data_IF_719715197942
#
_entry.id   IF_719715197942
#
_cell.length_a   1.000
_cell.length_b   1.000
_cell.length_c   1.000
_cell.angle_alpha   90.00
_cell.angle_beta   90.00
_cell.angle_gamma   90.00
#
_symmetry.space_group_name_H-M   'P 1'
#
loop_
_entity.id
_entity.type
_entity.pdbx_description
1 polymer ?
#
# COMPACT_ATOMS: atom_id res chain seq x y z
N UNK A 1 -17.23 -1.72 -8.05
CA UNK A 1 -15.37 -1.93 -8.03
C UNK A 1 -14.96 -1.16 -9.06
N UNK A 2 -14.20 -0.16 -9.05
CA UNK A 2 -13.36 0.30 -10.90
C UNK A 2 -12.55 -0.60 -10.16
N UNK A 3 -11.66 -0.91 -11.71
CA UNK A 3 -10.44 -1.88 -12.16
C UNK A 3 -9.63 -0.21 -12.80
N UNK A 4 -7.96 -0.46 -12.21
CA UNK A 4 -7.32 0.36 -13.04
C UNK A 4 -6.42 -0.18 -13.79
N UNK A 5 -5.52 0.07 -14.07
CA UNK A 5 -4.25 -0.41 -14.59
C UNK A 5 -2.94 0.18 -13.83
N UNK A 6 -2.01 -0.52 -13.32
CA UNK A 6 -1.24 -0.39 -12.71
C UNK A 6 0.10 0.47 -13.24
N UNK A 7 0.21 1.49 -13.49
CA UNK A 7 0.77 2.49 -14.03
C UNK A 7 0.81 1.90 -15.45
N UNK A 8 1.70 2.14 -16.46
CA UNK A 8 2.19 1.86 -17.80
C UNK A 8 1.67 0.80 -17.74
N UNK A 9 1.34 -0.34 -17.23
CA UNK A 9 1.36 -1.97 -17.08
C UNK A 9 0.28 -2.12 -17.61
N UNK A 10 0.54 -3.80 -17.89
CA UNK A 10 -1.06 -4.45 -18.39
C UNK A 10 -1.80 -4.89 -17.04
N UNK A 11 -1.30 -4.87 -16.02
CA UNK A 11 -1.42 -5.53 -14.87
C UNK A 11 -3.20 -4.45 -14.15
N UNK A 12 -4.24 -5.03 -13.89
CA UNK A 12 -5.31 -4.38 -13.55
C UNK A 12 -5.50 -4.93 -12.33
N UNK A 13 -5.84 -3.64 -11.33
CA UNK A 13 -6.02 -3.69 -9.93
C UNK A 13 -7.60 -3.23 -9.81
N UNK A 14 -7.86 -3.32 -8.51
CA UNK A 14 -9.15 -2.56 -8.01
C UNK A 14 -8.52 -1.18 -7.52
N UNK A 15 -9.34 -0.46 -7.26
CA UNK A 15 -8.97 1.11 -7.02
C UNK A 15 -8.98 0.82 -5.56
N UNK A 16 -9.98 -0.34 -4.60
CA UNK A 16 -9.65 -0.06 -3.17
C UNK A 16 -8.78 -1.14 -3.40
N UNK A 17 -7.67 -1.37 -2.78
CA UNK A 17 -6.49 -2.82 -2.33
C UNK A 17 -7.30 -2.86 -0.85
N UNK A 18 -6.61 -4.37 -0.45
CA UNK A 18 -6.68 -5.09 0.76
C UNK A 18 -5.06 -4.28 1.47
N UNK A 19 -5.01 -4.23 2.25
CA UNK A 19 -3.01 -4.12 3.06
C UNK A 19 -3.38 -5.77 4.22
N UNK A 20 -2.27 -6.20 4.20
CA UNK A 20 -2.66 -7.14 4.66
C UNK A 20 -2.21 -7.21 6.16
N UNK A 21 -1.16 -6.24 6.27
CA UNK A 21 -0.25 -5.54 7.95
C UNK A 21 -0.97 -6.14 9.02
N UNK A 22 -2.87 -6.92 9.48
CA UNK A 22 -3.23 -6.92 10.49
C UNK A 22 -3.24 -8.33 10.58
N UNK A 23 -2.95 -9.33 9.58
CA UNK A 23 -3.53 -10.89 9.25
C UNK A 23 -2.25 -11.29 10.20
N UNK A 24 -2.87 -11.84 11.47
CA UNK A 24 -1.93 -13.24 12.10
C UNK A 24 -1.25 -12.15 12.95
N UNK A 25 -1.39 -10.78 13.16
CA UNK A 25 -0.84 -9.86 14.59
C UNK A 25 -2.20 -9.65 15.04
N UNK A 26 -2.94 -9.04 14.71
CA UNK A 26 -4.35 -8.32 14.85
C UNK A 26 -5.44 -8.94 15.00
N UNK A 27 -5.57 -9.83 13.84
CA UNK A 27 -6.53 -10.66 13.47
C UNK A 27 -6.14 -12.22 13.70
N UNK A 28 -7.33 -12.79 14.15
CA UNK A 28 -6.95 -14.69 14.39
C UNK A 28 -6.95 -14.91 12.95
N UNK A 29 -6.98 -16.23 12.65
CA UNK A 29 -7.10 -17.27 11.43
C UNK A 29 -8.22 -16.99 11.19
N UNK A 30 -9.63 -16.93 11.87
CA UNK A 30 -10.53 -17.43 11.57
C UNK A 30 -11.56 -15.57 11.21
N UNK A 31 -10.87 -14.87 11.88
CA UNK A 31 -10.93 -13.50 11.32
C UNK A 31 -10.66 -12.94 10.73
N UNK A 32 -9.43 -13.13 10.24
CA UNK A 32 -8.45 -12.77 8.89
C UNK A 32 -9.25 -14.11 7.09
N UNK A 33 -9.90 -14.57 8.15
CA UNK A 33 -10.52 -15.57 6.64
C UNK A 33 -11.84 -15.12 6.00
N UNK A 34 -12.50 -14.64 7.06
CA UNK A 34 -14.00 -13.57 6.89
C UNK A 34 -13.60 -12.07 6.18
N UNK A 35 -12.53 -12.11 6.31
CA UNK A 35 -12.19 -10.17 5.73
C UNK A 35 -11.53 -10.63 4.43
N UNK A 36 -11.16 -11.75 4.55
CA UNK A 36 -9.88 -11.81 3.13
C UNK A 36 -11.35 -12.00 2.17
N UNK A 37 -12.28 -13.34 2.47
CA UNK A 37 -13.07 -13.79 1.84
C UNK A 37 -14.02 -12.53 1.30
N UNK A 38 -14.48 -11.52 2.08
CA UNK A 38 -14.98 -10.51 1.84
C UNK A 38 -14.78 -9.74 1.25
N UNK A 39 -13.60 -9.49 1.57
CA UNK A 39 -12.85 -8.66 0.13
C UNK A 39 -13.32 -8.49 -1.33
N UNK A 40 -12.59 -10.24 -1.40
CA UNK A 40 -12.54 -10.88 -2.66
C UNK A 40 -14.25 -10.71 -3.12
N UNK A 41 -14.99 -11.10 -2.47
CA UNK A 41 -16.73 -10.81 -2.88
C UNK A 41 -16.73 -9.70 -3.29
N UNK A 42 -16.41 -8.67 -2.42
CA UNK A 42 -16.97 -7.33 -2.92
C UNK A 42 -15.74 -6.77 -3.91
N UNK A 43 -14.66 -7.75 -4.96
CA UNK A 43 -14.06 -7.41 -5.98
C UNK A 43 -12.78 -6.74 -5.89
N UNK A 44 -12.48 -6.84 -4.38
CA UNK A 44 -10.99 -6.46 -4.65
C UNK A 44 -10.19 -7.36 -4.65
N UNK A 45 -9.25 -6.68 -5.62
CA UNK A 45 -8.23 -7.78 -6.51
C UNK A 45 -6.86 -7.66 -6.04
N UNK A 46 -6.94 -6.29 -5.29
CA UNK A 46 -5.07 -6.20 -4.76
C UNK A 46 -4.90 -6.64 -3.71
N UNK A 47 -4.43 -6.98 -3.04
CA UNK A 47 -3.70 -7.87 -1.50
C UNK A 47 -2.48 -7.45 -1.63
N UNK A 48 -2.31 -6.54 -0.78
CA UNK A 48 -0.81 -6.18 -0.28
C UNK A 48 -0.52 -6.37 1.16
N UNK A 49 0.59 -7.60 0.84
CA UNK A 49 1.24 -7.77 2.29
C UNK A 49 2.90 -8.17 2.31
N UNK A 50 3.32 -8.40 3.32
CA UNK A 50 4.87 -8.13 3.24
C UNK A 50 5.98 -9.49 3.78
N UNK A 51 6.87 -9.82 3.52
CA UNK A 51 7.36 -10.84 4.83
C UNK A 51 7.77 -10.41 5.88
N UNK A 52 7.58 -9.34 6.25
CA UNK A 52 8.37 -8.74 7.18
C UNK A 52 6.83 -8.39 8.59
N UNK A 53 5.70 -9.11 8.05
CA UNK A 53 4.77 -8.90 8.59
C UNK A 53 3.81 -10.05 9.51
N UNK A 54 3.67 -9.59 10.84
CA UNK A 54 3.00 -10.12 11.57
C UNK A 54 4.58 -11.40 12.37
N UNK A 55 5.53 -10.74 12.15
CA UNK A 55 6.70 -11.61 13.56
C UNK A 55 7.24 -12.24 12.19
N UNK A 56 7.58 -11.74 11.17
CA UNK A 56 8.67 -12.53 10.09
C UNK A 56 7.53 -13.37 9.19
N UNK A 57 6.70 -13.03 8.33
CA UNK A 57 5.71 -13.65 7.59
C UNK A 57 4.46 -14.29 7.81
N UNK A 58 4.17 -13.95 9.17
CA UNK A 58 2.75 -14.44 9.44
C UNK A 58 1.53 -14.01 8.80
N UNK A 59 1.72 -12.75 8.31
CA UNK A 59 0.85 -12.13 7.23
C UNK A 59 0.63 -13.29 6.24
N UNK A 60 1.84 -13.63 5.23
CA UNK A 60 1.93 -14.47 4.47
C UNK A 60 1.03 -15.56 4.76
N UNK A 61 1.73 -16.19 5.66
CA UNK A 61 1.41 -18.05 6.09
C UNK A 61 -0.36 -17.46 6.13
N UNK A 62 -0.82 -16.79 6.53
CA UNK A 62 -2.42 -16.53 6.80
C UNK A 62 -2.75 -16.88 5.50
N UNK A 63 -2.26 -15.57 4.73
CA UNK A 63 -2.97 -15.37 3.09
C UNK A 63 -2.52 -17.29 2.71
N UNK A 64 -1.50 -17.57 2.35
CA UNK A 64 -1.46 -19.09 2.21
C UNK A 64 -2.21 -20.15 2.72
N UNK A 65 -2.70 -19.91 3.85
CA UNK A 65 -3.61 -20.78 4.32
C UNK A 65 -5.17 -20.62 4.00
N UNK A 66 -5.53 -19.54 4.21
CA UNK A 66 -7.02 -18.78 3.58
C UNK A 66 -7.17 -19.05 1.98
N UNK A 67 -6.24 -18.67 1.02
CA UNK A 67 -6.50 -18.15 -0.25
C UNK A 67 -7.13 -19.55 -0.60
N UNK A 68 -6.66 -20.71 -1.04
CA UNK A 68 -6.89 -21.91 -1.60
C UNK A 68 -7.17 -21.76 -3.05
N UNK A 69 -8.27 -22.06 -3.65
CA UNK A 69 -8.42 -21.86 -4.91
C UNK A 69 -8.76 -20.43 -5.63
N UNK A 70 -8.92 -19.72 -4.38
CA UNK A 70 -9.33 -18.34 -4.47
C UNK A 70 -8.11 -17.38 -5.03
N UNK A 71 -6.83 -18.32 -4.92
CA UNK A 71 -5.35 -17.33 -4.93
C UNK A 71 -5.37 -17.23 -6.11
N UNK A 72 -5.91 -17.62 -7.35
CA UNK A 72 -6.40 -17.24 -9.16
C UNK A 72 -7.57 -15.52 -9.16
N UNK A 73 -8.27 -15.42 -7.83
CA UNK A 73 -8.89 -14.21 -8.49
C UNK A 73 -8.51 -13.05 -7.69
N UNK A 74 -7.38 -12.80 -7.38
CA UNK A 74 -6.52 -11.72 -6.77
C UNK A 74 -5.27 -11.81 -7.49
N UNK A 75 -4.26 -10.29 -7.79
CA UNK A 75 -3.38 -9.41 -7.61
C UNK A 75 -2.60 -9.73 -6.38
N UNK A 76 -1.83 -10.66 -5.97
CA UNK A 76 -1.11 -10.80 -4.65
C UNK A 76 0.34 -9.90 -4.73
N UNK A 77 0.27 -8.90 -4.14
CA UNK A 77 1.44 -8.49 -3.97
C UNK A 77 2.86 -8.79 -2.72
N UNK A 78 3.44 -8.85 -2.51
CA UNK A 78 4.07 -9.56 -0.95
C UNK A 78 5.63 -8.17 -1.58
N UNK A 79 6.52 -8.34 -0.46
CA UNK A 79 7.92 -7.33 -0.88
C UNK A 79 9.00 -8.22 0.59
N UNK A 80 10.19 -7.43 -0.03
CA UNK A 80 11.32 -7.85 0.81
C UNK A 80 12.35 -6.62 0.79
N UNK A 81 13.50 -6.94 1.52
CA UNK A 81 14.56 -6.19 1.57
C UNK A 81 14.34 -5.70 3.48
N UNK A 82 13.60 -5.91 4.15
CA UNK A 82 13.39 -5.06 5.57
C UNK A 82 13.96 -6.30 6.07
N UNK A 83 14.75 -5.96 7.07
CA UNK A 83 15.44 -6.94 8.23
C UNK A 83 15.01 -8.21 8.68
N UNK A 84 15.12 -9.10 8.17
CA UNK A 84 14.63 -10.75 8.48
C UNK A 84 15.59 -11.65 9.44
N UNK A 85 16.44 -11.49 9.56
CA UNK A 85 17.34 -11.31 11.19
C UNK A 85 17.72 -10.73 11.93
N UNK A 86 18.08 -10.71 13.03
CA UNK A 86 19.08 -10.06 13.90
C UNK A 86 20.76 -9.73 13.82
N UNK A 87 21.15 -10.87 12.86
CA UNK A 87 22.60 -10.89 12.21
C UNK A 87 22.51 -10.02 11.26
N UNK A 88 21.50 -9.53 10.10
CA UNK A 88 21.96 -8.38 9.35
C UNK A 88 21.92 -9.09 8.11
N UNK A 89 22.13 -10.81 8.04
CA UNK A 89 22.73 -11.53 6.56
C UNK A 89 21.23 -11.42 5.81
N UNK A 90 19.83 -11.32 6.52
CA UNK A 90 18.28 -11.37 5.74
C UNK A 90 17.90 -10.16 5.94
N UNK A 91 18.37 -9.21 4.50
CA UNK A 91 17.91 -8.06 4.54
C UNK A 91 18.59 -7.41 2.90
N UNK A 92 18.10 -6.34 2.68
CA UNK A 92 18.55 -5.34 1.61
C UNK A 92 17.90 -5.66 0.35
N UNK A 93 18.56 -5.44 -0.78
CA UNK A 93 18.63 -5.70 -2.45
C UNK A 93 19.76 -6.56 -3.06
N UNK A 94 20.66 -7.12 -2.55
CA UNK A 94 21.38 -7.90 -2.91
C UNK A 94 21.09 -9.45 -3.39
N UNK A 95 21.35 -9.44 -4.89
CA UNK A 95 21.01 -11.25 -6.04
C UNK A 95 20.90 -12.24 -4.77
N UNK A 96 21.77 -12.20 -3.85
CA UNK A 96 21.60 -13.53 -3.02
C UNK A 96 20.48 -13.24 -2.05
N UNK A 97 20.06 -12.44 -1.47
CA UNK A 97 18.78 -11.77 -0.68
C UNK A 97 17.67 -12.30 -1.38
N UNK A 98 17.82 -11.34 -2.61
CA UNK A 98 16.00 -11.56 -3.33
C UNK A 98 15.74 -12.96 -3.49
N UNK A 99 16.58 -13.59 -4.05
CA UNK A 99 16.46 -15.15 -4.61
C UNK A 99 16.06 -16.58 -3.01
N UNK A 100 16.88 -15.88 -1.80
CA UNK A 100 16.38 -16.63 -0.92
C UNK A 100 14.61 -15.90 -0.40
N UNK A 101 14.64 -14.77 -0.61
CA UNK A 101 13.63 -14.15 0.05
C UNK A 101 12.34 -14.58 -0.63
N UNK A 102 12.27 -14.30 -1.56
CA UNK A 102 11.31 -15.31 -2.75
C UNK A 102 10.57 -16.58 -2.78
N UNK A 103 11.74 -17.56 -2.60
CA UNK A 103 11.68 -19.19 -2.28
C UNK A 103 10.87 -18.67 -1.09
N UNK A 104 10.81 -18.03 -0.07
CA UNK A 104 10.71 -18.37 1.32
C UNK A 104 9.26 -17.31 1.14
N UNK A 105 8.70 -16.37 0.54
CA UNK A 105 7.55 -15.72 0.42
C UNK A 105 6.53 -16.68 -0.42
N UNK A 106 7.06 -17.39 -1.21
CA UNK A 106 6.12 -18.41 -1.91
C UNK A 106 5.68 -19.73 -1.12
N UNK A 107 6.92 -20.40 -0.41
CA UNK A 107 6.50 -21.12 0.82
C UNK A 107 5.24 -20.81 1.80
N UNK A 108 5.34 -19.59 2.16
CA UNK A 108 4.63 -19.32 3.00
C UNK A 108 3.57 -19.01 2.30
N UNK A 109 3.31 -18.40 1.44
CA UNK A 109 1.93 -17.61 0.48
C UNK A 109 0.94 -19.26 -0.44
N UNK A 110 2.03 -20.26 0.07
CA UNK A 110 1.56 -21.42 -0.68
C UNK A 110 1.24 -21.40 -2.48
N UNK A 111 2.30 -20.84 -2.91
CA UNK A 111 2.02 -20.22 -4.29
C UNK A 111 3.11 -20.17 -5.16
N UNK A 112 3.02 -20.61 -6.66
CA UNK A 112 4.50 -20.99 -7.01
C UNK A 112 4.69 -19.77 -8.39
N UNK A 113 3.56 -18.26 -7.67
CA UNK A 113 4.37 -16.83 -8.24
C UNK A 113 3.34 -15.92 -7.18
N UNK A 114 4.18 -14.95 -7.89
CA UNK A 114 3.95 -13.58 -7.16
C UNK A 114 3.54 -12.53 -8.20
N UNK A 115 2.28 -11.61 -8.01
CA UNK A 115 2.04 -11.05 -9.23
C UNK A 115 2.58 -9.65 -8.81
N UNK A 116 2.66 -8.94 -8.24
CA UNK A 116 3.86 -7.65 -7.83
C UNK A 116 4.51 -8.08 -6.43
N UNK A 117 5.94 -7.98 -6.93
CA UNK A 117 6.84 -8.05 -5.87
C UNK A 117 7.79 -6.62 -5.74
N UNK A 118 7.78 -6.33 -4.44
CA UNK A 118 8.25 -5.03 -4.47
C UNK A 118 9.21 -4.81 -3.18
N UNK A 119 10.49 -4.07 -3.79
CA UNK A 119 11.42 -3.58 -2.82
C UNK A 119 11.07 -2.81 -2.20
N UNK A 120 10.54 -3.08 -0.22
CA UNK A 120 9.93 -2.39 0.47
C UNK A 120 10.91 -1.35 1.18
N UNK A 121 12.32 -0.97 0.44
CA UNK A 121 12.82 0.31 1.18
C UNK A 121 13.82 -0.18 0.46
N UNK A 122 14.47 1.89 0.30
CA UNK A 122 15.66 1.66 -0.59
C UNK A 122 16.97 0.68 0.51
N UNK A 123 18.22 0.40 -1.15
CA UNK A 123 19.17 -0.45 -0.22
C UNK A 123 20.42 0.30 -0.86
N UNK A 124 20.56 1.49 -0.08
CA UNK A 124 22.11 1.96 -0.55
C UNK A 124 23.42 1.16 -0.58
N UNK A 125 23.68 0.05 -0.13
CA UNK A 125 24.44 -0.89 -0.45
C UNK A 125 24.41 -1.82 -1.26
N UNK A 126 23.51 -1.54 -2.01
CA UNK A 126 23.52 -3.00 -3.14
C UNK A 126 23.18 -2.01 -4.84
N UNK A 127 24.18 -1.93 -5.55
CA UNK A 127 23.80 -1.41 -6.82
C UNK A 127 22.55 -1.92 -7.19
N UNK A 128 21.83 -0.61 -8.27
CA UNK A 128 20.14 -1.01 -8.66
C UNK A 128 20.57 -2.18 -9.48
N UNK A 129 21.70 -1.82 -10.44
CA UNK A 129 21.57 -3.33 -11.52
C UNK A 129 21.21 -4.40 -10.98
N UNK A 130 22.22 -4.57 -10.08
CA UNK A 130 22.63 -5.84 -9.25
C UNK A 130 20.79 -6.56 -8.52
N UNK A 131 20.32 -5.53 -8.54
CA UNK A 131 18.67 -5.86 -7.80
C UNK A 131 17.54 -5.81 -9.07
N UNK A 132 18.09 -4.84 -9.99
CA UNK A 132 16.93 -5.32 -11.42
C UNK A 132 17.62 -6.48 -12.41
N UNK A 133 18.28 -6.89 -12.34
CA UNK A 133 18.95 -8.44 -12.92
C UNK A 133 18.34 -9.36 -11.86
N UNK A 134 18.38 -9.39 -10.82
CA UNK A 134 17.63 -10.06 -9.80
C UNK A 134 16.28 -10.34 -10.28
N UNK A 135 16.01 -9.46 -10.10
CA UNK A 135 14.40 -9.41 -10.38
C UNK A 135 13.65 -9.84 -11.50
N UNK A 136 14.82 -9.16 -12.86
CA UNK A 136 14.20 -9.88 -14.04
C UNK A 136 14.13 -11.54 -14.40
N UNK A 137 15.77 -11.84 -13.25
CA UNK A 137 15.66 -13.23 -13.71
C UNK A 137 14.21 -14.07 -12.76
N UNK A 138 13.89 -13.45 -11.84
CA UNK A 138 12.44 -13.83 -11.06
C UNK A 138 11.32 -13.94 -12.27
N UNK A 139 11.70 -13.05 -13.03
CA UNK A 139 10.20 -12.97 -13.87
C UNK A 139 10.55 -13.76 -14.77
N UNK A 140 11.84 -13.80 -15.71
CA UNK A 140 11.57 -14.88 -16.54
C UNK A 140 11.92 -16.92 -15.75
N UNK A 141 11.99 -16.74 -14.73
CA UNK A 141 11.49 -17.95 -13.92
C UNK A 141 10.12 -18.17 -13.86
N UNK A 142 8.90 -17.00 -14.53
CA UNK A 142 8.36 -17.43 -14.03
C UNK A 142 7.28 -16.99 -12.49
N UNK A 143 8.14 -17.12 -11.53
CA UNK A 143 8.07 -16.81 -10.26
C UNK A 143 7.09 -15.51 -9.85
N UNK A 144 7.47 -14.09 -10.60
CA UNK A 144 7.47 -12.70 -10.17
C UNK A 144 6.82 -12.82 -11.81
N UNK A 145 5.53 -11.67 -11.80
CA UNK A 145 5.12 -11.16 -12.89
C UNK A 145 5.60 -9.32 -13.07
N UNK A 146 5.15 -8.86 -12.08
CA UNK A 146 5.52 -7.82 -12.39
C UNK A 146 6.26 -7.22 -10.81
N UNK A 147 7.23 -6.17 -11.15
CA UNK A 147 8.33 -5.71 -10.42
C UNK A 147 7.46 -4.20 -9.54
N UNK A 148 7.66 -3.97 -8.49
CA UNK A 148 7.27 -2.13 -7.88
C UNK A 148 8.74 -1.89 -6.74
N UNK A 149 8.42 -0.75 -6.24
CA UNK A 149 9.32 -0.62 -4.74
C UNK A 149 8.36 0.40 -4.35
N UNK A 150 9.07 0.38 -2.88
CA UNK A 150 8.25 1.46 -1.89
C UNK A 150 8.98 2.25 -1.14
N UNK A 151 8.82 3.48 -0.74
CA UNK A 151 9.73 4.18 0.09
C UNK A 151 10.91 4.84 -0.75
N UNK A 152 11.30 4.86 -1.90
CA UNK A 152 11.71 5.08 -2.35
C UNK A 152 12.01 7.01 -3.01
N UNK A 153 13.55 7.79 -2.77
CA UNK A 153 13.39 8.87 -3.07
C UNK A 153 13.47 8.98 -4.49
N UNK A 154 12.49 9.97 -5.50
CA UNK A 154 12.56 10.10 -6.64
C UNK A 154 13.94 10.14 -7.19
N UNK A 155 14.82 10.33 -7.45
CA UNK A 155 15.63 10.09 -8.14
C UNK A 155 16.65 8.71 -7.96
N UNK A 156 15.90 7.99 -7.05
CA UNK A 156 15.87 6.24 -6.97
C UNK A 156 15.49 5.92 -7.97
N UNK A 157 14.17 6.38 -8.36
CA UNK A 157 12.58 5.87 -9.26
C UNK A 157 13.18 6.05 -10.89
N UNK A 158 13.92 7.08 -10.92
CA UNK A 158 14.78 7.75 -12.13
C UNK A 158 16.23 6.68 -12.39
N UNK A 159 17.05 6.61 -11.41
CA UNK A 159 17.96 5.86 -11.69
C UNK A 159 17.51 4.15 -12.00
N UNK A 160 16.95 3.92 -11.21
CA UNK A 160 16.22 2.31 -11.65
C UNK A 160 15.46 2.42 -12.66
N UNK A 161 14.42 3.16 -13.15
CA UNK A 161 14.19 3.10 -14.50
C UNK A 161 14.75 3.36 -15.87
N UNK A 162 15.98 4.26 -15.70
CA UNK A 162 16.73 4.24 -16.57
C UNK A 162 17.61 3.08 -16.94
N UNK A 163 18.44 2.69 -15.75
CA UNK A 163 19.16 1.78 -15.69
C UNK A 163 18.53 0.49 -16.12
N UNK A 164 17.10 0.30 -15.79
CA UNK A 164 16.50 -1.22 -16.27
C UNK A 164 16.21 -0.84 -18.03
N UNK A 165 16.13 0.17 -18.39
CA UNK A 165 16.18 0.78 -19.93
C UNK A 165 17.28 0.16 -20.49
N UNK A 166 18.78 0.61 -20.23
CA UNK A 166 19.87 0.79 -20.08
C UNK A 166 20.05 -0.74 -20.56
N UNK A 167 20.16 -1.60 -19.54
CA UNK A 167 19.82 -3.24 -19.61
C UNK A 167 19.29 -4.20 -20.23
N UNK A 168 17.96 -3.01 -20.89
CA UNK A 168 17.02 -4.15 -20.90
C UNK A 168 16.40 -5.30 -20.70
N UNK A 169 15.67 -4.67 -19.24
CA UNK A 169 15.36 -6.05 -18.53
C UNK A 169 13.70 -4.78 -17.86
N UNK A 170 13.57 -5.15 -17.02
CA UNK A 170 11.79 -5.17 -16.60
C UNK A 170 12.02 -3.96 -15.63
N UNK A 171 11.31 -2.79 -15.78
CA UNK A 171 11.47 -1.96 -15.07
C UNK A 171 10.65 -2.21 -13.58
N UNK A 172 10.49 -1.23 -12.57
CA UNK A 172 9.57 -1.19 -12.02
C UNK A 172 7.85 -0.47 -12.38
N UNK A 173 7.06 -1.46 -12.24
CA UNK A 173 5.56 -0.70 -12.40
C UNK A 173 4.78 0.26 -11.61
N UNK A 174 5.15 0.02 -10.26
CA UNK A 174 4.69 0.67 -9.37
C UNK A 174 5.78 1.41 -8.23
N UNK A 175 5.11 2.97 -7.57
CA UNK A 175 5.85 2.94 -5.96
C UNK A 175 4.61 2.89 -5.43
N UNK A 176 5.06 2.40 -3.82
CA UNK A 176 4.28 2.53 -3.02
C UNK A 176 4.34 3.53 -1.56
N UNK A 177 3.96 4.02 -1.46
CA UNK A 177 4.47 5.82 -0.30
C UNK A 177 3.54 5.50 0.53
N UNK A 178 3.69 6.85 1.58
CA UNK A 178 2.94 7.22 2.25
C UNK A 178 2.29 8.09 2.10
N UNK A 179 0.92 8.39 1.68
CA UNK A 179 0.32 9.15 0.76
C UNK A 179 -1.39 9.53 1.44
N UNK A 180 -1.94 10.81 1.77
CA UNK A 180 -2.65 11.28 2.62
C UNK A 180 -3.15 12.47 2.59
N UNK A 181 -4.55 13.20 2.94
CA UNK A 181 -5.00 14.08 2.86
C UNK A 181 -3.90 15.22 4.17
N UNK A 182 -2.97 14.56 4.86
CA UNK A 182 -2.56 15.08 6.19
C UNK A 182 -0.61 14.76 5.71
N UNK A 183 -0.33 14.01 4.68
CA UNK A 183 0.93 13.66 4.53
C UNK A 183 1.10 13.42 2.79
N UNK A 184 1.36 14.83 2.46
CA UNK A 184 1.87 15.20 1.10
C UNK A 184 2.84 15.32 0.54
N UNK A 185 4.50 15.37 1.03
CA UNK A 185 5.46 15.45 1.02
C UNK A 185 5.51 14.95 -0.78
N UNK A 186 4.77 13.48 -1.23
CA UNK A 186 5.70 12.97 -2.11
C UNK A 186 5.11 13.76 -3.55
N UNK A 187 4.42 15.04 -3.37
CA UNK A 187 3.88 15.48 -4.51
C UNK A 187 4.66 16.54 -4.84
N UNK A 188 6.03 16.96 -3.90
CA UNK A 188 7.18 18.00 -4.51
C UNK A 188 7.98 17.09 -5.44
N UNK A 189 8.41 15.83 -5.63
CA UNK A 189 9.04 15.34 -6.21
C UNK A 189 8.80 13.77 -6.71
N UNK A 190 8.49 12.99 -5.82
CA UNK A 190 7.80 11.44 -6.10
C UNK A 190 6.75 11.54 -7.39
N UNK A 191 5.84 11.99 -7.05
CA UNK A 191 4.70 12.10 -8.11
C UNK A 191 4.94 12.27 -8.93
N UNK A 192 5.60 13.45 -9.28
CA UNK A 192 6.29 14.13 -11.10
C UNK A 192 7.04 12.95 -11.66
N UNK A 193 7.86 12.19 -10.77
CA UNK A 193 9.15 11.15 -11.40
C UNK A 193 8.02 10.13 -11.84
N UNK A 194 7.04 9.47 -11.48
CA UNK A 194 5.62 8.51 -11.00
C UNK A 194 4.88 9.12 -11.92
N UNK A 195 4.75 10.19 -12.58
CA UNK A 195 3.72 10.44 -13.65
C UNK A 195 4.67 10.61 -14.95
N UNK A 196 6.30 10.76 -14.83
CA UNK A 196 7.03 10.81 -16.18
C UNK A 196 7.52 9.35 -16.41
N UNK A 197 7.36 8.39 -15.69
CA UNK A 197 7.66 6.84 -16.03
C UNK A 197 6.82 5.74 -15.72
N UNK A 198 5.34 6.49 -15.55
CA UNK A 198 4.27 6.17 -15.47
C UNK A 198 3.91 4.58 -14.78
N UNK A 199 4.72 4.89 -13.83
CA UNK A 199 4.17 4.30 -12.04
C UNK A 199 2.96 4.81 -12.04
N UNK A 200 2.26 3.18 -11.17
CA UNK A 200 1.34 3.17 -10.58
C UNK A 200 1.48 3.59 -9.42
N UNK A 201 1.17 4.81 -8.62
CA UNK A 201 1.22 4.50 -6.86
C UNK A 201 -0.32 3.88 -6.40
N UNK A 202 0.34 2.94 -5.26
CA UNK A 202 -0.29 2.40 -4.15
C UNK A 202 0.21 3.24 -3.18
N UNK A 203 -0.85 4.02 -2.24
CA UNK A 203 -0.33 5.19 -1.35
C UNK A 203 -0.98 3.75 -0.13
N UNK A 204 0.17 3.89 1.28
CA UNK A 204 -0.41 3.03 2.18
C UNK A 204 -0.43 4.25 3.11
N UNK A 205 -1.31 4.10 4.53
CA UNK A 205 -1.50 4.75 5.77
C UNK A 205 -3.06 5.93 5.12
N UNK A 206 -3.68 5.63 3.64
CA UNK A 206 -4.38 6.36 3.45
C UNK A 206 -5.65 7.47 4.20
N UNK A 207 -5.70 6.93 5.44
CA UNK A 207 -6.22 7.32 6.48
C UNK A 207 -5.43 8.12 7.91
N UNK A 208 -3.99 7.92 7.77
CA UNK A 208 -3.38 8.95 8.81
C UNK A 208 -3.13 8.05 10.09
N UNK A 209 -3.35 6.49 9.51
CA UNK A 209 -3.24 6.06 11.22
C UNK A 209 -4.71 5.70 11.61
N UNK A 210 -5.59 5.91 11.07
CA UNK A 210 -7.09 6.15 11.49
C UNK A 210 -7.39 7.84 11.97
N UNK A 211 -6.54 8.75 11.76
CA UNK A 211 -7.14 10.37 11.82
C UNK A 211 -8.07 10.94 10.91
N UNK A 212 -7.94 10.35 9.37
CA UNK A 212 -9.16 10.71 8.44
C UNK A 212 -9.91 9.50 8.92
N UNK A 213 -10.60 8.98 9.77
CA UNK A 213 -11.89 8.40 9.65
C UNK A 213 -12.96 9.45 10.74
N UNK A 214 -12.58 10.29 11.21
CA UNK A 214 -13.66 11.18 11.95
C UNK A 214 -13.78 10.56 13.21
N UNK A 215 -13.32 9.90 13.87
CA UNK A 215 -13.47 8.89 15.07
C UNK A 215 -12.71 9.90 16.39
N UNK A 216 -11.70 10.39 16.33
CA UNK A 216 -10.90 11.24 16.96
C UNK A 216 -11.81 12.77 17.07
N UNK A 217 -12.06 12.86 18.34
CA UNK A 217 -12.02 15.08 18.77
C UNK A 217 -10.65 15.15 18.87
N UNK A 218 -10.56 16.40 18.89
CA UNK A 218 -9.40 17.36 19.43
C UNK A 218 -9.86 17.68 20.76
N UNK A 219 -8.55 17.56 21.30
CA UNK A 219 -7.79 17.50 22.86
C UNK A 219 -8.73 16.40 23.53
N UNK A 220 -8.90 15.65 22.83
CA UNK A 220 -9.37 14.36 23.73
C UNK A 220 -8.46 12.94 23.76
N UNK A 221 -8.75 12.27 24.90
CA UNK A 221 -7.69 11.00 24.67
C UNK A 221 -8.16 10.45 23.83
N UNK A 222 -7.20 9.50 22.88
CA UNK A 222 -7.93 8.22 22.16
C UNK A 222 -8.23 7.24 22.71
N UNK A 223 -9.60 6.81 22.37
CA UNK A 223 -10.20 5.48 23.01
C UNK A 223 -9.12 3.91 23.08
N UNK A 224 -8.74 3.36 24.35
CA UNK A 224 -7.89 1.97 24.41
C UNK A 224 -8.16 0.86 23.16
N UNK A 225 -9.44 0.91 22.90
CA UNK A 225 -9.59 -0.09 22.19
C UNK A 225 -8.92 0.23 20.01
N UNK A 226 -8.80 1.54 20.04
CA UNK A 226 -8.30 2.25 18.59
C UNK A 226 -7.29 2.01 18.30
N UNK A 227 -6.42 2.43 17.06
CA UNK A 227 -5.02 2.65 16.77
C UNK A 227 -4.55 3.48 17.35
N UNK A 228 -4.57 4.60 17.79
CA UNK A 228 -3.55 5.42 19.13
C UNK A 228 -3.93 5.18 20.34
N UNK A 229 -4.83 4.68 20.40
CA UNK A 229 -4.84 4.11 22.02
C UNK A 229 -3.65 3.23 22.11
N UNK A 230 -3.34 2.38 21.25
CA UNK A 230 -2.54 1.31 21.38
C UNK A 230 -1.16 1.52 20.74
N UNK A 231 -1.02 2.44 19.85
CA UNK A 231 0.17 2.71 19.54
C UNK A 231 0.89 4.69 19.83
N UNK A 232 0.73 4.71 21.00
CA UNK A 232 1.21 6.58 20.71
C UNK A 232 2.01 6.80 19.88
N UNK A 233 3.01 6.53 19.91
CA UNK A 233 4.00 7.24 18.93
C UNK A 233 3.60 7.31 17.33
N UNK A 234 2.21 6.72 17.23
CA UNK A 234 1.96 7.03 15.56
C UNK A 234 0.53 8.07 15.74
N UNK A 235 -0.17 8.12 17.36
CA UNK A 235 -0.55 8.91 17.31
C UNK A 235 0.13 10.42 17.51
N UNK A 236 1.49 10.17 18.61
CA UNK A 236 2.07 11.62 18.17
C UNK A 236 2.56 12.05 17.18
N UNK A 237 2.75 11.61 15.77
CA UNK A 237 3.25 11.40 14.56
C UNK A 237 2.21 12.07 13.82
N UNK A 238 0.69 11.93 13.88
CA UNK A 238 -0.12 12.18 13.66
C UNK A 238 -1.09 13.64 13.92
N UNK A 239 -1.26 13.46 15.15
CA UNK A 239 -1.86 14.39 15.92
C UNK A 239 -1.72 15.60 16.54
N UNK A 240 -1.30 16.50 15.57
CA UNK A 240 -0.18 18.13 15.70
C UNK A 240 -1.64 18.74 15.41
N UNK A 241 -1.22 20.03 16.03
CA UNK A 241 -2.23 21.24 16.07
C UNK A 241 -2.69 21.67 14.96
N UNK A 242 -2.10 21.53 13.71
CA UNK A 242 -2.29 21.79 12.27
C UNK A 242 -2.92 20.68 11.63
N UNK A 243 -2.50 19.26 12.02
CA UNK A 243 -3.64 18.39 11.23
C UNK A 243 -4.94 18.57 12.03
N UNK A 244 -5.19 18.83 13.05
CA UNK A 244 -6.40 19.06 14.02
C UNK A 244 -7.15 19.82 13.00
N UNK A 245 -6.78 20.77 12.83
CA UNK A 245 -7.36 22.09 12.20
C UNK A 245 -7.53 21.72 10.62
N UNK A 246 -6.96 20.68 10.34
CA UNK A 246 -7.41 20.48 8.61
C UNK A 246 -8.23 19.28 8.71
N UNK A 247 -8.20 17.84 9.95
CA UNK A 247 -9.64 17.36 10.12
C UNK A 247 -10.48 17.92 10.17
N UNK A 248 -11.01 19.22 11.39
CA UNK A 248 -11.88 19.81 11.80
C UNK A 248 -12.45 20.74 10.53
N UNK A 249 -11.73 21.13 9.26
CA UNK A 249 -12.00 21.83 8.16
C UNK A 249 -12.83 20.58 7.13
N UNK A 250 -11.84 19.56 7.32
CA UNK A 250 -12.39 18.78 5.95
C UNK A 250 -13.43 17.88 6.26
N UNK A 251 -14.00 17.58 7.87
CA UNK A 251 -14.96 17.06 8.44
C UNK A 251 -16.03 18.14 8.03
N UNK A 252 -15.90 19.44 8.25
CA UNK A 252 -17.02 20.69 7.98
C UNK A 252 -17.32 20.10 5.92
N UNK A 253 -16.56 20.29 5.53
CA UNK A 253 -16.66 20.38 4.37
C UNK A 253 -17.71 18.93 3.35
N UNK A 254 -17.00 18.32 4.02
CA UNK A 254 -17.50 16.24 3.79
C UNK A 254 -18.64 16.36 4.04
N UNK A 255 -19.04 16.58 5.56
CA UNK A 255 -20.65 16.90 6.10
C UNK A 255 -21.11 17.83 5.34
N UNK A 256 -21.10 18.91 4.76
CA UNK A 256 -21.89 19.58 4.13
C UNK A 256 -22.40 19.55 2.63
N UNK A 257 -21.89 18.44 2.38
CA UNK A 257 -22.32 17.72 1.02
C UNK A 257 -23.01 16.16 1.05
N UNK A 258 -23.29 15.88 2.43
CA UNK A 258 -23.78 14.83 3.02
C UNK A 258 -22.78 13.38 2.90
N UNK A 259 -21.50 13.49 2.99
CA UNK A 259 -20.53 12.66 2.80
C UNK A 259 -19.93 12.29 4.16
N UNK A 260 -18.80 11.75 4.26
CA UNK A 260 -18.46 11.20 5.72
C UNK A 260 -16.70 11.38 5.38
N UNK A 261 -15.98 11.74 6.13
CA UNK A 261 -13.91 11.86 6.34
C UNK A 261 -14.06 10.52 5.43
N UNK A 262 -14.26 9.26 5.74
CA UNK A 262 -13.42 7.86 5.28
C UNK A 262 -14.01 8.06 3.79
N UNK A 263 -15.62 8.68 3.23
CA UNK A 263 -15.37 8.89 1.85
C UNK A 263 -14.59 10.00 0.91
N UNK A 264 -14.34 10.98 2.10
CA UNK A 264 -13.59 12.36 1.13
C UNK A 264 -12.21 11.49 1.22
N UNK A 265 -11.74 11.49 2.29
CA UNK A 265 -10.20 10.32 2.04
C UNK A 265 -9.82 9.65 0.84
N UNK A 266 -10.44 8.69 0.89
CA UNK A 266 -10.96 7.92 -0.33
C UNK A 266 -10.78 8.69 -1.70
N UNK A 267 -11.81 9.27 -2.04
CA UNK A 267 -12.44 9.69 -3.09
C UNK A 267 -11.47 10.28 -3.46
N UNK A 268 -10.54 11.17 -2.46
CA UNK A 268 -9.58 12.43 -2.92
C UNK A 268 -8.52 11.43 -3.53
N UNK A 269 -8.19 10.62 -2.37
CA UNK A 269 -6.64 9.91 -3.41
C UNK A 269 -7.08 9.44 -4.70
N UNK A 270 -8.63 8.76 -4.87
CA UNK A 270 -8.42 7.91 -6.07
C UNK A 270 -8.99 8.82 -7.16
N UNK A 271 -9.14 10.26 -6.86
CA UNK A 271 -9.13 11.01 -7.78
C UNK A 271 -8.04 11.78 -8.19
N UNK A 272 -6.83 11.19 -8.01
CA UNK A 272 -5.59 11.28 -8.60
C UNK A 272 -4.55 10.67 -9.67
N UNK A 273 -4.65 10.93 -11.05
CA UNK A 273 -4.02 10.05 -11.92
C UNK A 273 -3.11 8.55 -11.73
N UNK A 274 -2.55 9.24 -10.79
CA UNK A 274 -1.36 7.89 -10.88
C UNK A 274 -1.65 6.92 -9.47
N UNK A 275 -3.16 7.42 -8.73
CA UNK A 275 -3.39 6.15 -7.74
C UNK A 275 -3.78 5.05 -8.54
N UNK A 276 -3.40 3.91 -8.84
CA UNK A 276 -3.86 2.76 -8.83
C UNK A 276 -4.94 2.04 -8.10
N UNK A 277 -4.37 2.38 -6.72
CA UNK A 277 -5.61 1.10 -5.54
C UNK A 277 -5.18 1.81 -4.30
N UNK A 278 -5.97 2.34 -4.15
CA UNK A 278 -5.80 2.66 -2.29
C UNK A 278 -6.08 1.96 -1.45
N UNK A 279 -4.89 1.28 -0.46
CA UNK A 279 -4.14 0.51 0.36
C UNK A 279 -4.97 0.47 1.26
N UNK A 280 -5.55 -0.03 2.16
CA UNK A 280 -6.34 -0.10 3.63
C UNK A 280 -6.10 -1.53 3.83
N UNK A 281 -5.99 -1.24 5.66
CA UNK A 281 -6.06 -2.22 6.06
C UNK A 281 -7.71 -2.52 6.97
N UNK A 282 -7.89 -3.68 7.00
CA UNK A 282 -8.92 -3.98 7.91
C UNK A 282 -8.98 -4.98 8.51
N UNK A 283 -9.66 -5.00 10.17
CA UNK A 283 -9.46 -6.31 11.33
C UNK A 283 -10.98 -6.96 11.05
N UNK A 284 -12.39 -6.50 10.58
CA UNK A 284 -13.56 -6.77 10.49
C UNK A 284 -14.08 -6.57 9.43
N UNK A 285 -15.29 -7.61 8.91
CA UNK A 285 -15.64 -7.45 7.73
C UNK A 285 -16.84 -5.97 7.37
N UNK A 286 -16.97 -5.14 8.38
CA UNK A 286 -17.69 -3.83 8.02
C UNK A 286 -16.99 -2.87 7.66
N UNK A 287 -15.42 -2.73 8.16
CA UNK A 287 -14.31 -1.84 7.43
C UNK A 287 -14.13 -2.51 6.04
N UNK A 288 -14.20 -3.91 5.30
CA UNK A 288 -14.05 -3.71 4.10
C UNK A 288 -15.00 -2.71 3.21
N UNK A 289 -16.32 -3.50 3.69
CA UNK A 289 -17.76 -2.94 3.39
C UNK A 289 -17.64 -1.06 2.62
N UNK A 290 -17.32 -0.58 4.34
CA UNK A 290 -16.47 0.69 4.11
C UNK A 290 -15.98 1.20 3.56
N UNK A 291 -14.51 0.61 3.11
CA UNK A 291 -13.53 1.01 2.58
C UNK A 291 -13.84 1.15 0.90
N UNK A 292 -14.80 0.12 0.84
CA UNK A 292 -15.17 -0.50 -1.06
C UNK A 292 -16.47 0.59 -1.37
N UNK A 293 -16.81 1.16 -0.16
CA UNK A 293 -18.04 2.39 -0.84
C UNK A 293 -17.30 3.64 -0.87
N UNK A 294 -16.11 3.98 0.07
CA UNK A 294 -15.95 5.12 0.37
C UNK A 294 -15.37 5.89 -1.15
N UNK A 295 -15.10 4.91 -2.12
CA UNK A 295 -14.48 5.21 -3.21
C UNK A 295 -15.75 6.09 -4.31
N UNK A 296 -16.67 5.93 -3.91
CA UNK A 296 -17.87 5.83 -4.87
C UNK A 296 -18.34 7.68 -5.22
N UNK A 297 -17.49 8.25 -4.08
CA UNK A 297 -17.88 9.85 -4.45
C UNK A 297 -16.94 10.84 -5.23
N UNK A 298 -17.73 11.00 -6.51
CA UNK A 298 -16.95 12.01 -7.25
C UNK A 298 -16.61 12.94 -7.02
N UNK A 299 -15.07 13.21 -6.68
CA UNK A 299 -15.17 15.49 -6.68
C UNK A 299 -15.27 15.80 -7.85
N UNK A 300 -15.55 16.75 -7.85
CA UNK A 300 -15.33 17.54 -8.70
C UNK A 300 -14.04 18.40 -9.03
N UNK A 301 -13.86 19.27 -9.88
CA UNK A 301 -12.72 20.28 -9.74
C UNK A 301 -12.26 21.13 -9.02
N UNK A 302 -13.29 21.63 -8.76
CA UNK A 302 -13.84 23.10 -7.34
C UNK A 302 -13.75 22.25 -6.21
N UNK A 303 -14.30 21.14 -6.10
CA UNK A 303 -13.89 20.22 -4.19
C UNK A 303 -12.15 19.79 -4.37
N UNK A 304 -11.93 19.46 -5.55
CA UNK A 304 -10.50 18.98 -5.00
C UNK A 304 -9.93 20.03 -5.21
N UNK A 305 -9.88 21.68 -5.72
CA UNK A 305 -9.10 22.55 -5.36
C UNK A 305 -9.49 23.24 -4.03
N UNK A 306 -10.75 22.80 -3.98
CA UNK A 306 -10.99 23.71 -1.99
C UNK A 306 -10.53 22.41 -0.88
N UNK A 307 -10.68 21.64 -1.37
CA UNK A 307 -9.45 20.28 -0.50
C UNK A 307 -8.28 20.57 -0.62
N UNK A 308 -7.50 20.79 -1.90
CA UNK A 308 -5.69 21.17 -1.49
C UNK A 308 -5.71 22.47 -1.18
N UNK A 309 -6.48 23.64 -0.75
CA UNK A 309 -6.52 24.73 -0.07
C UNK A 309 -6.26 24.28 1.37
N UNK A 310 -7.56 23.62 1.64
CA UNK A 310 -7.84 23.26 3.38
C UNK A 310 -6.08 22.35 3.58
N UNK A 311 -5.52 21.79 3.39
CA UNK A 311 -4.47 20.74 3.24
C UNK A 311 -3.02 21.34 2.80
N UNK A 312 -3.04 22.16 2.40
CA UNK A 312 -2.06 22.77 2.30
C UNK A 312 -1.20 23.34 3.62
#
# INVERSE_FOLDING_TARGET
>A
MQIRNLGGSGLRVSAVGLGCNNFGQRTDLETSRKVIHRAIDLGITLFDTDDIYAGMGGSETVLGEVLGDRRKDIVLATKYSKPMSQDGTKQGASRRYIMSAVEASLARLKTDYIDLYQQHDYDPLTPIEETLRALDDLIRQGKVRYIGNSNFPAWRVAEAELTARALNVSPFVSCQDEYSLVVREIENDLLPAAQEYKLGLLPFFPLASGLLTGKYKRGAAAPADTRFGKAPALRDRYVTPRNEDIVEQLQAFAQARGHTMLELAFSWLASRPQVASVIAGATRVEQVEQNVKAIDWTLSAEEIAEIDEITK
#
